data_IF_805425076359
#
_entry.id   IF_805425076359
#
_cell.length_a   1.000
_cell.length_b   1.000
_cell.length_c   1.000
_cell.angle_alpha   90.00
_cell.angle_beta   90.00
_cell.angle_gamma   90.00
#
_symmetry.space_group_name_H-M   'P 1'
#
loop_
_entity.id
_entity.type
_entity.pdbx_description
1 polymer ?
#
# COMPACT_ATOMS: atom_id res chain seq x y z
N UNK A 1 73.36 -49.58 -33.28
CA UNK A 1 72.48 -48.58 -33.84
C UNK A 1 71.41 -48.75 -32.70
N UNK A 2 71.16 -47.29 -31.91
CA UNK A 2 69.42 -46.87 -31.91
C UNK A 2 68.59 -47.78 -31.39
N UNK A 3 67.92 -47.30 -29.91
CA UNK A 3 66.75 -46.40 -29.55
C UNK A 3 65.45 -46.91 -30.61
N UNK A 4 64.29 -47.30 -29.66
CA UNK A 4 63.91 -46.28 -28.43
C UNK A 4 62.78 -47.29 -27.34
N UNK A 5 63.33 -47.28 -25.87
CA UNK A 5 62.19 -47.78 -25.03
C UNK A 5 60.90 -46.69 -25.78
N UNK A 6 60.02 -46.93 -25.76
CA UNK A 6 58.83 -46.24 -25.41
C UNK A 6 58.10 -46.29 -24.07
N UNK A 7 58.34 -45.04 -23.49
CA UNK A 7 58.17 -44.81 -21.99
C UNK A 7 56.44 -44.44 -22.50
N UNK A 8 55.49 -44.58 -21.83
CA UNK A 8 54.26 -44.03 -21.52
C UNK A 8 54.23 -43.56 -20.06
N UNK A 9 54.44 -42.08 -20.38
CA UNK A 9 54.66 -41.19 -19.71
C UNK A 9 52.90 -40.92 -19.05
N UNK A 10 52.51 -42.39 -17.55
CA UNK A 10 51.70 -41.88 -17.28
C UNK A 10 52.40 -40.86 -16.08
N UNK A 11 51.86 -39.33 -16.32
CA UNK A 11 52.25 -38.48 -15.42
C UNK A 11 51.39 -38.51 -14.13
N UNK A 12 51.73 -38.67 -12.90
CA UNK A 12 51.60 -38.77 -11.73
C UNK A 12 51.11 -37.19 -10.86
N UNK A 13 49.89 -37.37 -10.83
CA UNK A 13 48.95 -36.14 -10.42
C UNK A 13 49.53 -35.77 -9.51
N UNK A 14 49.97 -34.53 -8.83
CA UNK A 14 50.74 -34.50 -7.55
C UNK A 14 49.70 -34.13 -6.54
N UNK A 15 49.64 -35.34 -6.06
CA UNK A 15 48.61 -35.65 -4.57
C UNK A 15 48.20 -34.38 -3.90
N UNK A 16 48.81 -33.29 -3.76
CA UNK A 16 49.20 -32.08 -3.42
C UNK A 16 47.93 -31.51 -3.80
N UNK A 17 48.54 -31.33 -5.43
CA UNK A 17 47.12 -30.48 -6.39
C UNK A 17 46.06 -30.91 -5.71
N UNK A 18 45.71 -32.01 -6.31
CA UNK A 18 44.37 -33.08 -6.11
C UNK A 18 43.49 -32.64 -4.78
N UNK A 19 44.36 -32.82 -3.44
CA UNK A 19 43.81 -32.09 -2.18
C UNK A 19 43.06 -31.06 -2.21
N UNK A 20 43.77 -29.97 -2.68
CA UNK A 20 43.49 -28.46 -2.58
C UNK A 20 42.25 -28.12 -3.91
N UNK A 21 42.83 -29.41 -4.84
CA UNK A 21 41.43 -29.20 -5.59
C UNK A 21 40.06 -29.69 -5.41
N UNK A 22 40.17 -30.87 -4.24
CA UNK A 22 39.09 -31.60 -3.28
C UNK A 22 38.64 -30.60 -2.88
N UNK A 23 39.45 -29.57 -1.87
CA UNK A 23 39.47 -28.77 -0.47
C UNK A 23 38.00 -27.95 -1.57
N UNK A 24 38.84 -27.07 -2.48
CA UNK A 24 38.26 -25.62 -2.94
C UNK A 24 36.88 -26.59 -3.91
N UNK A 25 36.60 -27.49 -3.82
CA UNK A 25 35.41 -28.12 -4.53
C UNK A 25 34.58 -28.11 -3.31
N UNK A 26 35.11 -28.66 -2.04
CA UNK A 26 33.86 -29.10 -0.85
C UNK A 26 33.88 -27.37 -0.08
N UNK A 27 34.73 -26.67 -0.36
CA UNK A 27 34.49 -24.88 0.09
C UNK A 27 32.94 -24.75 -0.49
N UNK A 28 33.01 -24.57 -2.43
CA UNK A 28 32.18 -24.02 -2.96
C UNK A 28 30.71 -24.91 -2.52
N UNK A 29 31.19 -25.98 -2.52
CA UNK A 29 29.63 -27.06 -2.13
C UNK A 29 28.88 -26.46 -0.52
N UNK A 30 29.82 -26.19 -0.14
CA UNK A 30 29.46 -25.88 1.33
C UNK A 30 28.59 -24.06 1.37
N UNK A 31 29.29 -23.60 0.82
CA UNK A 31 29.24 -21.92 0.32
C UNK A 31 27.69 -22.12 -0.22
N UNK A 32 27.47 -22.98 -1.41
CA UNK A 32 26.02 -22.71 -2.17
C UNK A 32 25.40 -23.43 -1.60
N UNK A 33 25.16 -24.69 -0.53
CA UNK A 33 24.20 -24.70 0.18
C UNK A 33 23.85 -23.96 1.43
N UNK A 34 24.92 -23.36 2.13
CA UNK A 34 25.26 -21.62 2.85
C UNK A 34 24.07 -21.01 2.07
N UNK A 35 24.27 -20.23 0.90
CA UNK A 35 23.98 -19.54 -0.01
C UNK A 35 22.37 -19.84 -0.03
N UNK A 36 22.20 -21.11 -0.41
CA UNK A 36 20.66 -21.70 -0.66
C UNK A 36 19.55 -22.39 0.98
N UNK A 37 19.87 -22.26 1.70
CA UNK A 37 19.53 -22.21 3.15
C UNK A 37 19.09 -20.55 3.43
N UNK A 38 19.90 -19.52 3.43
CA UNK A 38 20.16 -18.00 3.42
C UNK A 38 18.85 -17.88 2.51
N UNK A 39 18.42 -18.21 1.40
CA UNK A 39 17.64 -17.90 0.21
C UNK A 39 16.75 -18.17 0.59
N UNK A 40 16.50 -19.80 1.22
CA UNK A 40 14.93 -20.38 1.40
C UNK A 40 14.60 -19.57 2.94
N UNK A 41 15.51 -18.87 3.54
CA UNK A 41 14.61 -18.50 4.99
C UNK A 41 14.76 -17.23 4.77
N UNK A 42 15.37 -16.01 4.19
CA UNK A 42 14.91 -14.85 3.55
C UNK A 42 13.91 -14.68 2.29
N UNK A 43 14.04 -16.25 1.75
CA UNK A 43 13.05 -16.05 0.38
C UNK A 43 11.68 -15.74 0.77
N UNK A 44 11.29 -16.08 2.21
CA UNK A 44 9.93 -16.30 2.59
C UNK A 44 9.62 -14.84 2.78
N UNK A 45 10.63 -13.89 3.59
CA UNK A 45 10.32 -12.71 3.45
C UNK A 45 10.59 -11.37 2.73
N UNK A 46 11.45 -11.65 1.37
CA UNK A 46 11.27 -11.32 -0.08
C UNK A 46 10.63 -11.48 -0.57
N UNK A 47 9.42 -12.59 -0.46
CA UNK A 47 8.84 -13.05 -1.59
C UNK A 47 7.22 -12.48 -0.88
N UNK A 48 7.14 -11.90 0.20
CA UNK A 48 5.95 -11.63 1.50
C UNK A 48 6.01 -9.79 0.83
N UNK A 49 7.23 -9.31 -0.01
CA UNK A 49 7.49 -7.94 -0.07
C UNK A 49 7.14 -7.20 0.71
N UNK A 50 7.27 -7.16 1.93
CA UNK A 50 6.53 -6.31 2.71
C UNK A 50 5.11 -6.66 3.25
N UNK A 51 4.22 -7.61 2.84
CA UNK A 51 3.25 -8.12 3.12
C UNK A 51 3.33 -8.84 4.56
N UNK A 52 2.35 -8.90 5.47
CA UNK A 52 2.09 -10.35 6.50
C UNK A 52 0.90 -10.74 6.29
N UNK A 53 0.56 -11.75 6.23
CA UNK A 53 -0.71 -12.82 6.66
C UNK A 53 -0.86 -12.85 8.38
N UNK A 54 -0.33 -12.24 9.06
CA UNK A 54 -0.17 -12.10 10.60
C UNK A 54 -1.49 -11.04 11.19
N UNK A 55 -2.70 -11.97 11.57
CA UNK A 55 -3.57 -11.10 11.89
C UNK A 55 -3.54 -10.61 13.50
N UNK A 56 -2.37 -10.27 14.48
CA UNK A 56 -2.24 -9.91 15.44
C UNK A 56 -2.83 -8.74 15.51
N UNK A 57 -3.62 -8.47 16.48
CA UNK A 57 -4.43 -7.36 16.67
C UNK A 57 -3.46 -6.21 17.58
N UNK A 58 -3.25 -4.94 16.78
CA UNK A 58 -2.38 -3.84 17.59
C UNK A 58 -3.78 -2.89 17.95
N UNK A 59 -3.04 -2.03 19.08
CA UNK A 59 -3.98 -1.12 20.31
C UNK A 59 -2.56 0.36 19.42
N UNK A 60 -3.29 0.98 18.30
CA UNK A 60 -2.43 2.51 18.41
C UNK A 60 -3.21 3.90 18.52
N UNK A 61 -2.53 4.07 19.31
CA UNK A 61 -2.89 5.40 20.14
C UNK A 61 -2.63 6.95 19.03
N UNK A 62 -3.30 7.50 18.84
CA UNK A 62 -3.36 8.95 18.17
C UNK A 62 -4.10 10.08 19.12
N UNK A 63 -3.59 10.78 19.57
CA UNK A 63 -4.07 11.61 20.15
C UNK A 63 -5.22 10.73 21.32
N UNK A 64 -6.82 11.38 21.58
CA UNK A 64 -7.51 10.84 22.29
C UNK A 64 -7.63 9.47 22.08
N UNK A 65 -7.43 9.00 20.30
CA UNK A 65 -8.02 7.82 19.61
C UNK A 65 -7.63 6.58 20.09
N UNK A 66 -8.03 5.57 20.46
CA UNK A 66 -7.53 4.06 20.39
C UNK A 66 -7.90 3.37 19.05
N UNK A 67 -7.06 3.52 18.10
CA UNK A 67 -7.22 2.24 16.82
C UNK A 67 -6.89 0.74 17.03
N UNK A 68 -7.64 0.00 16.68
CA UNK A 68 -7.86 -1.43 17.31
C UNK A 68 -7.36 -2.28 15.79
N UNK A 69 -6.53 -2.80 14.79
CA UNK A 69 -6.54 -3.22 14.06
C UNK A 69 -5.26 -4.68 13.57
N UNK A 70 -5.53 -5.51 13.09
CA UNK A 70 -5.23 -6.72 12.75
C UNK A 70 -3.47 -6.10 12.50
N UNK A 71 -2.10 -7.05 12.40
CA UNK A 71 -0.91 -7.00 11.86
C UNK A 71 -1.08 -6.42 10.10
N UNK A 72 -1.61 -7.32 9.86
CA UNK A 72 -1.33 -7.57 8.39
C UNK A 72 -2.46 -6.76 7.33
N UNK A 73 -3.14 -5.75 8.45
CA UNK A 73 -3.71 -4.39 7.29
C UNK A 73 -2.83 -2.87 7.81
N UNK A 74 -1.97 -3.15 8.69
CA UNK A 74 -1.23 -2.39 8.72
C UNK A 74 0.00 -2.40 7.55
N UNK A 75 0.10 -1.19 6.72
CA UNK A 75 1.11 -1.09 5.78
C UNK A 75 2.90 -1.16 5.95
N UNK A 76 3.28 -1.17 7.20
CA UNK A 76 4.25 -0.47 7.23
C UNK A 76 4.22 -1.33 8.48
N UNK A 77 5.61 -2.07 8.29
CA UNK A 77 5.84 -3.10 9.68
C UNK A 77 7.26 -2.73 10.34
N UNK A 78 7.06 -1.42 10.57
CA UNK A 78 7.37 -0.57 12.00
C UNK A 78 6.49 -0.18 12.28
N UNK A 79 5.41 -0.07 12.03
CA UNK A 79 4.26 0.11 12.58
C UNK A 79 2.77 -1.04 13.37
N UNK A 80 3.55 -2.07 13.03
CA UNK A 80 3.54 -3.34 13.23
C UNK A 80 3.54 -3.41 14.91
N UNK A 81 2.39 -2.78 15.84
CA UNK A 81 3.38 -2.44 17.17
C UNK A 81 2.20 -1.78 18.24
N UNK A 82 1.96 -2.28 19.21
CA UNK A 82 1.00 -1.35 20.06
C UNK A 82 1.43 0.44 20.40
N UNK A 83 0.87 0.61 20.77
CA UNK A 83 1.43 2.11 21.33
C UNK A 83 1.26 3.30 20.89
N UNK A 84 2.01 4.62 21.53
CA UNK A 84 1.65 6.01 20.72
C UNK A 84 2.12 6.50 19.27
N UNK A 85 1.43 6.51 17.80
CA UNK A 85 1.80 6.89 16.92
C UNK A 85 1.45 8.48 16.02
N UNK A 86 2.71 9.26 15.30
CA UNK A 86 1.47 10.38 14.98
C UNK A 86 0.53 10.11 13.58
N UNK A 87 0.69 8.97 13.29
CA UNK A 87 0.45 8.41 11.98
C UNK A 87 -0.10 6.94 11.71
N UNK A 88 -1.26 6.58 11.41
CA UNK A 88 -0.97 5.48 11.15
C UNK A 88 -1.93 4.95 9.46
N UNK A 89 -1.22 3.96 9.06
CA UNK A 89 -1.44 3.61 7.27
C UNK A 89 -1.82 2.23 7.22
N UNK A 90 -2.76 1.93 6.62
CA UNK A 90 -3.44 1.00 6.56
C UNK A 90 -3.72 0.57 4.96
N UNK A 91 -4.51 -0.78 4.59
CA UNK A 91 -4.05 -0.79 2.88
C UNK A 91 -5.34 -2.02 3.42
N UNK A 92 -6.00 -1.93 2.85
CA UNK A 92 -7.83 -3.13 2.62
C UNK A 92 -8.22 -3.15 1.40
N UNK A 93 -8.75 -4.17 1.28
CA UNK A 93 -9.14 -5.01 0.85
C UNK A 93 -10.61 -4.38 0.53
N UNK A 94 -11.03 -3.82 -0.92
CA UNK A 94 -12.65 -3.77 -1.15
C UNK A 94 -13.22 -4.86 -1.32
N UNK A 95 -14.30 -5.08 -1.53
CA UNK A 95 -15.38 -4.63 -0.67
C UNK A 95 -15.39 -5.32 1.27
N UNK A 96 -14.40 -6.19 1.25
CA UNK A 96 -14.28 -7.15 2.16
C UNK A 96 -13.66 -6.39 3.47
N UNK A 97 -13.03 -5.32 3.53
CA UNK A 97 -12.51 -4.51 4.19
C UNK A 97 -11.36 -5.55 5.26
N UNK A 98 -10.94 -6.01 4.57
CA UNK A 98 -9.85 -7.21 5.25
C UNK A 98 -8.21 -6.70 5.07
N UNK A 99 -7.44 -7.42 5.55
CA UNK A 99 -5.81 -6.90 5.20
C UNK A 99 -5.30 -8.12 4.44
N UNK A 100 -3.92 -8.25 4.43
CA UNK A 100 -3.15 -8.96 3.41
C UNK A 100 -3.30 -10.34 4.06
N UNK A 101 -3.83 -11.37 2.92
CA UNK A 101 -3.88 -12.81 2.87
C UNK A 101 -2.91 -13.31 1.98
N UNK A 102 -2.41 -14.26 1.83
CA UNK A 102 -2.22 -15.46 1.35
C UNK A 102 -2.88 -15.60 0.09
N UNK A 103 -4.26 -15.91 0.11
CA UNK A 103 -5.28 -16.64 -0.98
C UNK A 103 -5.69 -14.80 -1.90
N UNK A 104 -5.44 -13.69 -0.66
CA UNK A 104 -5.71 -12.51 -1.60
C UNK A 104 -4.74 -11.77 -2.24
N UNK A 105 -3.81 -12.53 -2.13
CA UNK A 105 -2.14 -12.09 -2.76
C UNK A 105 -2.44 -10.98 -4.03
N UNK A 106 -2.65 -11.61 -4.99
CA UNK A 106 -2.92 -10.71 -6.46
C UNK A 106 -3.67 -9.45 -6.05
N UNK A 107 -4.72 -8.93 -5.38
CA UNK A 107 -5.17 -7.80 -5.09
C UNK A 107 -4.14 -6.58 -4.32
N UNK A 108 -3.19 -7.41 -3.54
CA UNK A 108 -2.69 -6.68 -2.48
C UNK A 108 -1.45 -6.29 -4.06
N UNK A 109 -1.18 -7.29 -4.83
CA UNK A 109 0.04 -7.00 -5.73
C UNK A 109 -0.35 -5.81 -6.93
N UNK A 110 -1.84 -6.23 -6.89
CA UNK A 110 -2.41 -5.48 -8.20
C UNK A 110 -2.03 -6.17 -9.61
N UNK A 111 -1.78 -7.44 -9.52
CA UNK A 111 -1.63 -8.45 -10.39
C UNK A 111 -3.24 -9.07 -11.12
N UNK A 112 -3.82 -8.89 -10.35
CA UNK A 112 -5.68 -9.36 -10.67
C UNK A 112 -5.72 -8.04 -11.78
N UNK A 113 -6.96 -8.55 -12.63
CA UNK A 113 -7.73 -7.53 -13.34
C UNK A 113 -8.60 -6.58 -12.77
N UNK A 114 -8.84 -6.43 -11.22
CA UNK A 114 -9.46 -5.65 -10.96
C UNK A 114 -8.41 -4.75 -9.89
N UNK A 115 -8.47 -3.45 -9.62
CA UNK A 115 -7.97 -2.93 -8.39
C UNK A 115 -8.90 -2.60 -7.51
N UNK A 116 -8.38 -3.34 -6.37
CA UNK A 116 -9.29 -3.59 -5.25
C UNK A 116 -9.04 -2.78 -3.88
N UNK A 117 -7.52 -2.70 -3.41
CA UNK A 117 -7.26 -2.10 -2.54
C UNK A 117 -7.42 -0.59 -2.62
N UNK A 118 -7.87 0.17 -1.19
CA UNK A 118 -7.76 0.88 -0.36
C UNK A 118 -6.38 1.05 0.45
N UNK A 119 -6.57 2.80 0.42
CA UNK A 119 -5.43 2.70 1.36
C UNK A 119 -5.89 3.90 2.57
N UNK A 120 -5.55 3.47 3.70
CA UNK A 120 -6.40 4.42 4.83
C UNK A 120 -5.32 5.21 5.89
N UNK A 121 -5.29 6.43 5.70
CA UNK A 121 -4.18 7.30 6.69
C UNK A 121 -4.60 8.01 7.83
N UNK A 122 -4.71 7.19 9.39
CA UNK A 122 -5.11 8.07 10.21
C UNK A 122 -4.29 8.87 10.75
N UNK A 123 -4.39 10.44 11.05
CA UNK A 123 -3.57 11.20 11.25
C UNK A 123 -4.28 12.42 12.43
N UNK A 124 -3.67 12.85 13.60
CA UNK A 124 -4.36 14.02 14.25
C UNK A 124 -5.17 14.96 13.37
N UNK A 125 -6.14 15.56 13.33
CA UNK A 125 -6.51 16.79 12.68
C UNK A 125 -6.18 17.52 12.55
N UNK A 126 -5.33 18.18 11.51
CA UNK A 126 -4.30 19.47 11.35
C UNK A 126 -5.51 20.45 10.34
N UNK A 127 -6.98 19.87 10.17
CA UNK A 127 -7.99 21.18 9.62
C UNK A 127 -9.11 21.14 10.29
N UNK A 128 -9.78 21.78 10.68
CA UNK A 128 -11.22 22.20 11.02
C UNK A 128 -12.50 21.64 10.38
N UNK A 129 -12.78 21.62 8.36
CA UNK A 129 -13.33 20.84 8.62
C UNK A 129 -12.47 20.06 7.32
N UNK A 130 -13.24 18.75 6.79
CA UNK A 130 -13.00 17.99 6.04
C UNK A 130 -13.04 18.41 4.77
N UNK A 131 -12.78 17.53 3.80
CA UNK A 131 -13.04 17.70 2.11
C UNK A 131 -14.47 18.09 2.07
N UNK A 132 -15.56 18.06 2.27
CA UNK A 132 -17.10 17.98 2.39
C UNK A 132 -17.23 19.46 2.71
N UNK A 133 -16.86 19.13 3.87
CA UNK A 133 -16.67 21.03 4.75
C UNK A 133 -16.17 21.88 3.79
N UNK A 134 -14.69 21.89 3.76
CA UNK A 134 -14.58 22.70 2.45
C UNK A 134 -14.59 22.99 0.63
N UNK A 135 -16.10 22.23 0.76
CA UNK A 135 -16.41 22.66 -0.79
C UNK A 135 -16.65 24.21 -0.97
N UNK A 136 -17.55 24.44 0.03
CA UNK A 136 -18.03 26.23 -0.28
C UNK A 136 -17.51 27.08 0.29
N UNK A 137 -16.26 26.80 1.22
CA UNK A 137 -15.70 27.89 1.48
C UNK A 137 -14.39 28.24 0.56
N UNK A 138 -13.92 26.95 -0.04
CA UNK A 138 -12.77 26.70 -0.09
C UNK A 138 -12.56 26.24 -1.84
N UNK A 139 -13.22 25.07 -2.06
CA UNK A 139 -12.66 24.73 -3.12
C UNK A 139 -13.60 24.99 -4.60
N UNK A 140 -14.87 25.74 -4.31
CA UNK A 140 -15.53 26.34 -5.45
C UNK A 140 -15.30 27.51 -5.90
N UNK A 141 -14.33 28.12 -5.29
CA UNK A 141 -13.31 29.05 -5.82
C UNK A 141 -12.17 29.01 -6.80
N UNK A 142 -11.68 27.75 -6.72
CA UNK A 142 -10.49 27.53 -7.25
C UNK A 142 -11.06 26.45 -8.14
N UNK A 143 -12.20 26.11 -9.09
CA UNK A 143 -12.49 25.01 -9.95
C UNK A 143 -12.85 25.62 -11.25
N UNK A 144 -12.99 25.73 -12.05
CA UNK A 144 -13.39 26.03 -13.23
C UNK A 144 -14.86 25.63 -13.27
N UNK A 145 -15.18 26.26 -14.15
CA UNK A 145 -17.03 25.67 -14.68
C UNK A 145 -17.39 25.91 -15.97
N UNK A 146 -18.26 25.34 -16.74
CA UNK A 146 -19.27 24.22 -16.17
C UNK A 146 -18.15 22.79 -15.31
N UNK A 147 -18.45 22.00 -14.65
CA UNK A 147 -18.19 21.05 -14.74
C UNK A 147 -18.30 19.97 -15.78
N UNK A 148 -18.02 18.34 -15.81
CA UNK A 148 -18.33 17.27 -16.66
C UNK A 148 -19.16 16.54 -16.07
N UNK A 149 -20.13 16.11 -16.69
CA UNK A 149 -20.82 14.58 -15.36
C UNK A 149 -19.43 12.85 -15.52
N UNK A 150 -19.17 12.88 -13.87
CA UNK A 150 -18.43 11.17 -14.04
C UNK A 150 -19.57 10.34 -13.62
N UNK A 151 -18.58 9.27 -13.11
CA UNK A 151 -19.00 8.12 -12.70
C UNK A 151 -20.31 8.20 -11.47
N UNK A 152 -21.28 7.56 -11.23
CA UNK A 152 -21.48 7.49 -9.75
C UNK A 152 -22.66 8.80 -9.82
N UNK A 153 -23.03 9.31 -10.41
CA UNK A 153 -23.63 11.19 -10.82
C UNK A 153 -23.23 12.13 -10.29
N UNK A 154 -21.47 11.66 -9.88
CA UNK A 154 -20.71 12.98 -9.61
C UNK A 154 -20.86 14.11 -10.56
N UNK A 155 -19.87 14.83 -10.74
CA UNK A 155 -19.55 16.35 -11.27
C UNK A 155 -18.04 16.17 -11.13
N UNK A 156 -17.28 16.42 -12.36
CA UNK A 156 -15.56 16.45 -12.09
C UNK A 156 -15.84 18.22 -12.61
N UNK A 157 -14.85 18.58 -11.77
CA UNK A 157 -14.20 19.84 -11.97
C UNK A 157 -12.77 20.30 -12.30
N UNK A 158 -12.09 20.46 -13.36
CA UNK A 158 -10.90 21.18 -13.57
C UNK A 158 -10.57 22.00 -12.19
N UNK A 159 -9.31 22.14 -11.49
CA UNK A 159 -8.86 23.46 -10.92
C UNK A 159 -8.23 24.47 -11.70
N UNK A 160 -8.56 25.82 -11.85
CA UNK A 160 -7.60 26.63 -12.14
C UNK A 160 -6.38 26.80 -11.84
N UNK A 161 -5.51 27.27 -12.91
CA UNK A 161 -4.12 27.25 -12.71
C UNK A 161 -3.60 28.30 -11.60
N UNK A 162 -4.09 29.16 -10.84
CA UNK A 162 -3.85 29.72 -9.09
C UNK A 162 -4.29 28.66 -8.10
N UNK A 163 -4.49 27.46 -8.06
CA UNK A 163 -4.89 26.42 -7.64
C UNK A 163 -4.10 25.90 -6.38
N UNK A 164 -2.79 25.78 -7.46
CA UNK A 164 -1.45 24.66 -6.53
C UNK A 164 -2.40 23.16 -7.25
N UNK A 165 -3.05 22.20 -7.43
CA UNK A 165 -3.57 21.39 -8.00
C UNK A 165 -3.38 21.18 -9.27
N UNK A 166 -2.25 21.12 -9.60
CA UNK A 166 -1.94 21.05 -10.84
C UNK A 166 -1.75 19.49 -10.92
N UNK A 167 -2.37 18.81 -12.37
CA UNK A 167 -2.54 17.30 -12.61
C UNK A 167 -3.84 16.55 -11.79
N UNK A 168 -4.39 17.56 -11.06
CA UNK A 168 -5.74 17.05 -10.11
C UNK A 168 -7.12 17.58 -11.03
N UNK A 169 -8.08 16.45 -10.46
CA UNK A 169 -9.67 17.53 -10.42
C UNK A 169 -10.53 17.27 -9.47
N UNK A 170 -11.30 18.26 -8.93
CA UNK A 170 -11.94 17.48 -8.28
C UNK A 170 -13.57 17.15 -8.41
N UNK A 171 -13.45 16.02 -7.94
CA UNK A 171 -14.96 15.08 -7.86
C UNK A 171 -15.70 15.93 -6.98
N UNK A 172 -17.29 15.60 -7.35
CA UNK A 172 -18.08 16.08 -6.64
C UNK A 172 -19.55 15.03 -6.03
N UNK A 173 -19.75 15.06 -5.36
CA UNK A 173 -21.37 14.10 -5.34
C UNK A 173 -22.41 14.57 -4.73
N UNK A 174 -23.37 14.83 -5.15
CA UNK A 174 -24.63 15.34 -4.96
C UNK A 174 -25.00 14.67 -3.45
N UNK A 175 -25.45 15.27 -2.29
CA UNK A 175 -25.63 14.37 -1.18
C UNK A 175 -27.01 15.14 -0.60
N UNK A 176 -28.61 14.60 -0.89
CA UNK A 176 -29.26 15.72 -0.56
C UNK A 176 -29.64 15.68 0.94
N UNK A 177 -29.55 16.96 1.38
CA UNK A 177 -29.56 17.46 3.02
C UNK A 177 -28.28 17.33 3.68
N UNK A 178 -27.20 16.88 2.91
CA UNK A 178 -25.76 16.94 3.80
C UNK A 178 -25.02 17.62 3.05
N UNK A 179 -23.60 18.09 3.40
CA UNK A 179 -22.35 18.29 2.64
C UNK A 179 -22.06 17.27 1.47
N UNK A 180 -21.66 17.59 0.10
CA UNK A 180 -21.32 17.17 -0.93
C UNK A 180 -20.37 16.09 -0.49
N UNK A 181 -20.35 14.48 -1.65
CA UNK A 181 -19.11 14.20 -1.40
C UNK A 181 -18.26 14.81 -2.31
N UNK A 182 -16.84 14.98 -2.00
CA UNK A 182 -15.81 15.61 -2.54
C UNK A 182 -14.80 14.64 -2.15
N UNK A 183 -13.76 14.47 -3.29
CA UNK A 183 -12.62 13.97 -3.67
C UNK A 183 -11.54 14.38 -4.46
N UNK A 184 -10.47 14.20 -4.68
CA UNK A 184 -9.64 15.18 -5.76
C UNK A 184 -8.79 13.95 -5.83
N UNK A 185 -8.68 13.84 -7.63
CA UNK A 185 -8.44 12.63 -8.32
C UNK A 185 -6.92 13.40 -9.00
N UNK A 186 -6.37 12.61 -9.13
CA UNK A 186 -4.83 12.75 -9.89
C UNK A 186 -5.44 12.67 -11.22
N UNK A 187 -4.67 13.39 -12.45
CA UNK A 187 -5.15 13.63 -14.09
C UNK A 187 -4.39 13.56 -14.52
N UNK A 188 -4.22 13.05 -15.79
CA UNK A 188 -2.96 13.16 -16.69
C UNK A 188 -2.43 11.74 -16.57
N UNK A 189 -0.71 11.65 -17.34
CA UNK A 189 0.01 10.36 -16.78
C UNK A 189 0.25 9.82 -15.30
N UNK A 190 0.10 11.18 -14.29
CA UNK A 190 0.18 10.63 -13.28
C UNK A 190 -0.88 9.97 -12.21
N UNK A 191 -1.91 9.64 -13.22
CA UNK A 191 -2.94 8.62 -12.70
C UNK A 191 -3.35 7.91 -12.99
N UNK A 192 -2.58 7.51 -14.13
CA UNK A 192 -2.48 5.98 -14.79
C UNK A 192 -1.13 5.38 -14.28
N UNK A 193 -0.68 5.89 -13.31
CA UNK A 193 0.85 5.28 -12.90
C UNK A 193 0.59 5.36 -11.54
N UNK A 194 -0.61 5.71 -10.55
CA UNK A 194 -1.20 5.35 -9.23
C UNK A 194 -2.20 4.54 -9.20
N UNK A 195 -2.03 3.56 -8.30
CA UNK A 195 -2.80 2.72 -8.08
C UNK A 195 -4.29 2.81 -7.60
N UNK A 196 -4.15 4.28 -6.79
CA UNK A 196 -4.95 4.83 -5.89
C UNK A 196 -5.01 6.37 -6.30
N UNK A 197 -5.81 6.76 -7.66
CA UNK A 197 -4.98 8.34 -7.90
C UNK A 197 -6.53 9.26 -7.21
N UNK A 198 -7.51 8.67 -6.78
CA UNK A 198 -8.43 9.16 -5.85
C UNK A 198 -8.46 9.34 -4.42
N UNK A 199 -8.21 10.60 -3.64
CA UNK A 199 -8.40 10.92 -2.41
C UNK A 199 -9.69 11.80 -1.70
N UNK A 200 -9.69 11.39 -0.67
CA UNK A 200 -10.76 12.07 0.01
C UNK A 200 -10.37 11.84 1.63
N UNK A 201 -10.84 13.12 2.03
CA UNK A 201 -10.49 13.18 3.88
C UNK A 201 -11.67 13.09 4.21
N UNK A 202 -12.25 12.73 5.90
CA UNK A 202 -13.15 13.00 6.81
C UNK A 202 -12.89 12.94 8.09
N UNK A 203 -13.20 13.54 9.04
CA UNK A 203 -13.14 13.50 10.59
C UNK A 203 -13.90 12.63 10.66
N UNK A 204 -13.21 12.15 11.95
CA UNK A 204 -13.89 10.62 12.82
C UNK A 204 -13.01 10.81 14.38
N UNK A 205 -13.55 9.86 14.96
CA UNK A 205 -13.08 9.81 16.43
C UNK A 205 -13.13 11.60 17.04
N UNK A 206 -12.20 11.82 18.00
CA UNK A 206 -11.76 13.01 18.38
C UNK A 206 -10.92 13.39 17.83
N UNK A 207 -10.70 14.62 17.06
CA UNK A 207 -9.51 15.23 16.70
C UNK A 207 -8.96 14.45 15.43
N UNK A 208 -9.61 13.32 15.16
CA UNK A 208 -8.99 12.60 13.61
C UNK A 208 -9.19 13.07 12.42
N UNK A 209 -8.41 12.52 11.98
CA UNK A 209 -8.51 12.84 10.23
C UNK A 209 -8.34 11.62 9.87
N UNK A 210 -9.37 10.68 9.01
CA UNK A 210 -9.21 9.62 8.13
C UNK A 210 -8.87 10.20 6.64
N UNK A 211 -7.71 10.24 5.90
CA UNK A 211 -7.97 10.40 4.90
C UNK A 211 -7.45 8.87 4.00
N UNK A 212 -8.70 8.73 2.76
CA UNK A 212 -8.99 7.14 2.40
C UNK A 212 -8.64 7.67 0.86
N UNK A 213 -7.55 6.38 0.15
CA UNK A 213 -7.29 7.08 -1.48
C UNK A 213 -7.77 5.55 -1.96
N UNK A 214 -8.06 5.89 -3.14
CA UNK A 214 -8.82 4.84 -3.83
C UNK A 214 -9.10 4.68 -5.26
N UNK A 215 -9.07 3.49 -6.36
CA UNK A 215 -9.19 3.37 -7.50
C UNK A 215 -9.84 4.13 -8.15
N UNK A 216 -10.18 4.52 -9.24
CA UNK A 216 -10.77 5.33 -9.67
C UNK A 216 -12.18 5.23 -10.08
N UNK A 217 -11.85 3.43 -10.28
CA UNK A 217 -13.07 3.29 -10.95
C UNK A 217 -14.50 2.98 -9.85
N UNK A 218 -13.67 2.95 -8.73
CA UNK A 218 -14.82 3.23 -7.33
C UNK A 218 -16.10 4.31 -7.29
N UNK A 219 -15.76 5.14 -8.21
CA UNK A 219 -16.51 6.35 -8.58
C UNK A 219 -17.63 6.51 -8.85
N UNK A 220 -17.99 4.90 -9.61
CA UNK A 220 -19.27 4.92 -10.09
C UNK A 220 -20.06 4.28 -8.92
N UNK A 221 -19.69 3.79 -7.57
CA UNK A 221 -20.43 3.36 -6.28
C UNK A 221 -19.45 4.10 -4.67
N UNK A 222 -19.67 5.45 -5.53
CA UNK A 222 -18.88 6.19 -4.51
C UNK A 222 -19.41 6.40 -3.01
N UNK A 223 -20.64 5.95 -3.15
CA UNK A 223 -21.76 5.92 -2.07
C UNK A 223 -21.71 4.50 -0.87
N UNK A 224 -21.40 3.38 -1.36
CA UNK A 224 -20.95 2.15 -1.20
C UNK A 224 -19.70 2.20 -0.38
N UNK A 225 -18.42 3.04 -1.46
CA UNK A 225 -17.63 3.46 -0.73
C UNK A 225 -16.84 4.10 0.65
N UNK A 226 -18.19 5.12 0.14
CA UNK A 226 -17.50 6.17 1.62
C UNK A 226 -18.34 5.79 2.60
N UNK A 227 -19.50 5.58 2.73
CA UNK A 227 -20.15 4.53 3.80
C UNK A 227 -19.16 3.35 4.24
N UNK A 228 -18.68 2.45 3.65
CA UNK A 228 -17.66 1.31 4.14
C UNK A 228 -16.53 2.02 4.72
N UNK A 229 -15.88 3.23 4.03
CA UNK A 229 -15.26 4.07 4.87
C UNK A 229 -15.32 4.18 6.62
N UNK A 230 -16.42 4.62 6.25
CA UNK A 230 -17.11 5.20 8.12
C UNK A 230 -17.57 4.02 8.80
N UNK A 231 -17.81 3.00 7.90
CA UNK A 231 -18.22 1.80 8.72
C UNK A 231 -16.86 1.14 9.67
N UNK A 232 -16.29 1.09 8.79
CA UNK A 232 -15.00 0.42 9.18
C UNK A 232 -14.06 1.26 9.84
N UNK A 233 -13.77 2.34 9.65
CA UNK A 233 -13.49 3.84 11.05
C UNK A 233 -13.96 3.60 12.19
N UNK A 234 -15.38 3.30 11.91
CA UNK A 234 -16.38 3.56 13.90
C UNK A 234 -15.80 2.09 13.74
N UNK A 235 -15.65 0.75 13.12
CA UNK A 235 -15.53 -0.58 13.93
C UNK A 235 -13.92 -0.50 14.51
N UNK A 236 -12.68 0.45 13.58
CA UNK A 236 -11.43 -0.04 14.25
C UNK A 236 -11.39 1.21 15.46
N UNK A 237 -11.93 2.07 15.23
CA UNK A 237 -12.18 3.60 16.77
C UNK A 237 -12.83 2.92 17.80
N UNK A 238 -12.01 2.94 19.03
CA UNK A 238 -13.00 2.44 20.05
C UNK A 238 -12.31 4.10 20.65
N UNK A 239 -13.36 4.59 20.87
CA UNK A 239 -13.49 6.41 21.86
C UNK A 239 -12.73 6.17 22.90
N UNK A 240 -11.12 6.22 23.36
CA UNK A 240 -11.05 6.67 24.47
C UNK A 240 -11.79 7.12 25.81
N UNK A 241 -12.37 6.38 26.71
CA UNK A 241 -13.32 6.37 27.57
C UNK A 241 -12.56 7.90 28.54
#
# INVERSE_FOLDING_TARGET
MKQAALANELTVVDSTLMKRVLYGFAALALLSVAISLAGKWFGHSIAMAGYTDDATVHQVVIGNNVITVPANAIRFAQARRDGIASRLDLYLRYPQMDGYSEPARNDFNHTGTVKNVVFLSFEQQMMSRDMSGRFTPIYSALITRPGIAGPGGTMIYGFNEKSGYLNEVLVVGNRPGKEPFVARCLSGPSAEQSLAPCERDIQVGDELSLTYRFPREFLGDWQALDAAIATEAGRVLKAGG
#
